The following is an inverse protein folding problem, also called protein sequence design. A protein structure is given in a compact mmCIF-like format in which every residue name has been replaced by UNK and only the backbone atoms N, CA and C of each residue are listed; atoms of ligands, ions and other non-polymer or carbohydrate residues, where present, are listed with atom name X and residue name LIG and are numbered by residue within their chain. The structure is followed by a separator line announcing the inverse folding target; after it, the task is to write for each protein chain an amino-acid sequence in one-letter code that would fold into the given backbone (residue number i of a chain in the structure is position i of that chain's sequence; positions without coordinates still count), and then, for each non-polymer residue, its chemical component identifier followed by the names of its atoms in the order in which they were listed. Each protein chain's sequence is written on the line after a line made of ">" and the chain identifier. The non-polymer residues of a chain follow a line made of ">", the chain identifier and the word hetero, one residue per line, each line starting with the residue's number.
data_IF_335178588244
#
_entry.id   IF_335178588244
#
_cell.length_a   1.000
_cell.length_b   1.000
_cell.length_c   1.000
_cell.angle_alpha   90.00
_cell.angle_beta   90.00
_cell.angle_gamma   90.00
#
_symmetry.space_group_name_H-M   'P 1'
#
loop_
_entity.id
_entity.type
_entity.pdbx_description
1 polymer ?
#
# COMPACT_ATOMS: atom_id res chain seq x y z
N UNK A 1 -0.22 -1.05 -15.80
CA UNK A 1 -0.05 -0.50 -13.88
C UNK A 1 -1.14 -1.62 -13.49
N UNK A 2 -0.99 -2.67 -12.15
CA UNK A 2 -1.98 -2.55 -10.70
C UNK A 2 -2.70 -1.50 -10.68
N UNK A 3 -3.72 -1.64 -10.11
CA UNK A 3 -4.78 -0.78 -9.29
C UNK A 3 -5.35 -1.55 -7.92
N UNK A 4 -5.09 -1.16 -6.92
CA UNK A 4 -5.07 -1.79 -5.63
C UNK A 4 -6.33 -0.84 -4.95
N UNK A 5 -7.41 -1.14 -4.07
CA UNK A 5 -8.35 0.29 -4.00
C UNK A 5 -8.54 0.40 -2.56
N UNK A 6 -7.94 1.20 -2.20
CA UNK A 6 -8.27 1.29 -0.54
C UNK A 6 -9.92 1.82 0.02
N UNK A 7 -10.07 0.88 1.33
CA UNK A 7 -11.38 0.81 1.19
C UNK A 7 -11.52 1.88 2.54
N UNK A 8 -10.32 2.86 3.25
CA UNK A 8 -10.35 3.63 4.06
C UNK A 8 -11.28 4.55 4.34
N UNK A 9 -11.88 4.96 3.07
CA UNK A 9 -12.21 6.26 2.89
C UNK A 9 -13.88 5.99 2.45
N UNK A 10 -14.45 4.62 2.52
CA UNK A 10 -16.02 3.59 2.33
C UNK A 10 -16.83 4.02 3.36
N UNK A 11 -17.82 4.61 2.88
CA UNK A 11 -18.68 4.60 4.34
C UNK A 11 -19.23 3.36 4.80
N UNK A 12 -19.72 2.43 3.89
CA UNK A 12 -19.99 0.72 3.98
C UNK A 12 -18.78 0.02 3.71
N UNK A 13 -17.97 -0.26 4.39
CA UNK A 13 -16.61 -1.45 3.69
C UNK A 13 -16.94 -2.45 3.14
N UNK A 14 -17.97 -3.33 3.93
CA UNK A 14 -18.38 -4.56 3.46
C UNK A 14 -19.61 -4.26 2.06
N UNK A 15 -19.80 -3.65 2.17
CA UNK A 15 -20.81 -3.06 0.58
C UNK A 15 -19.46 -2.57 -0.39
N UNK A 16 -19.00 -1.89 -0.04
CA UNK A 16 -17.76 -1.30 -0.81
C UNK A 16 -16.92 -2.52 -1.68
N UNK A 17 -16.30 -3.37 -0.69
CA UNK A 17 -15.80 -5.18 -1.20
C UNK A 17 -16.71 -5.88 -1.67
N UNK A 18 -18.01 -5.60 -1.89
CA UNK A 18 -18.99 -6.62 -2.75
C UNK A 18 -19.21 -6.36 -3.75
N UNK A 19 -19.00 -4.72 -4.00
CA UNK A 19 -19.18 -4.26 -5.61
C UNK A 19 -18.11 -4.03 -6.18
N UNK A 20 -16.63 -3.95 -5.09
CA UNK A 20 -15.32 -3.99 -6.09
C UNK A 20 -15.20 -5.45 -6.70
N UNK A 21 -15.65 -6.79 -5.70
CA UNK A 21 -15.22 -7.77 -6.10
C UNK A 21 -15.84 -8.30 -7.84
N UNK A 22 -16.85 -7.67 -7.85
CA UNK A 22 -17.45 -7.30 -9.41
C UNK A 22 -16.44 -6.77 -10.59
N UNK A 23 -15.44 -5.99 -9.89
CA UNK A 23 -14.63 -5.17 -11.12
C UNK A 23 -13.43 -5.85 -11.80
N UNK A 24 -12.60 -5.27 -12.41
CA UNK A 24 -11.11 -5.99 -12.70
C UNK A 24 -9.96 -5.46 -11.88
N UNK A 25 -10.31 -5.04 -10.86
CA UNK A 25 -9.25 -4.44 -9.50
C UNK A 25 -8.64 -5.93 -9.37
N UNK A 26 -7.39 -5.28 -9.25
CA UNK A 26 -6.00 -5.94 -8.75
C UNK A 26 -6.15 -7.00 -7.23
N UNK A 27 -6.24 -5.94 -6.64
CA UNK A 27 -5.64 -6.18 -4.59
C UNK A 27 -7.18 -4.87 -3.88
N UNK A 28 -7.56 -5.55 -3.02
CA UNK A 28 -7.82 -4.64 -1.92
C UNK A 28 -6.27 -3.47 -0.63
N UNK A 29 -6.57 -2.61 -0.90
CA UNK A 29 -6.05 -2.10 0.12
C UNK A 29 -6.12 -1.55 1.79
N UNK A 30 -6.16 -2.21 2.60
CA UNK A 30 -6.03 -2.26 4.04
C UNK A 30 -5.28 -1.57 4.75
N UNK A 31 -5.44 -0.09 5.06
CA UNK A 31 -4.86 0.73 5.62
C UNK A 31 -5.06 0.08 7.22
N UNK A 32 -4.31 -0.28 7.51
CA UNK A 32 -4.54 -0.52 9.76
C UNK A 32 -3.45 0.54 10.22
N UNK A 33 -4.17 0.72 11.23
CA UNK A 33 -3.85 2.16 12.26
C UNK A 33 -4.09 2.06 13.01
N UNK A 34 -2.41 1.86 14.17
CA UNK A 34 -3.03 2.02 15.84
C UNK A 34 -3.11 3.12 16.54
N UNK A 35 -3.37 4.60 15.94
CA UNK A 35 -3.21 5.75 16.98
C UNK A 35 -1.99 5.70 17.34
N UNK A 36 -0.60 5.46 17.49
CA UNK A 36 0.31 4.93 18.28
C UNK A 36 1.28 5.96 16.88
N UNK A 37 1.49 5.12 15.74
CA UNK A 37 2.47 5.29 14.39
C UNK A 37 1.79 6.72 13.57
N UNK A 38 0.71 6.54 13.78
CA UNK A 38 -0.16 8.08 13.01
C UNK A 38 -1.53 8.10 13.82
N UNK A 39 -1.85 9.92 14.17
CA UNK A 39 -3.20 10.51 14.77
C UNK A 39 -4.66 9.77 14.85
N UNK A 40 -4.55 8.39 14.29
CA UNK A 40 -5.65 7.99 13.73
C UNK A 40 -5.81 6.21 14.16
N UNK A 41 -6.90 5.84 14.32
CA UNK A 41 -7.14 4.18 14.62
C UNK A 41 -8.21 3.54 13.73
N UNK A 42 -7.83 2.64 12.76
CA UNK A 42 -8.55 2.19 11.85
C UNK A 42 -8.19 0.78 11.44
N UNK A 43 -8.73 -0.22 11.02
CA UNK A 43 -8.87 -1.51 10.79
C UNK A 43 -8.34 -2.42 11.62
N UNK A 44 -8.53 -2.64 12.83
CA UNK A 44 -8.35 -3.42 13.59
C UNK A 44 -8.19 -5.00 13.26
N UNK A 45 -7.26 -5.78 13.72
CA UNK A 45 -7.35 -7.07 13.06
C UNK A 45 -8.52 -7.84 12.73
N UNK A 46 -9.41 -7.71 13.89
CA UNK A 46 -10.76 -8.56 14.08
C UNK A 46 -11.35 -7.67 12.92
N UNK A 47 -11.08 -6.25 12.39
CA UNK A 47 -11.77 -5.79 10.94
C UNK A 47 -11.31 -6.09 9.93
N UNK A 48 -10.04 -6.09 10.02
CA UNK A 48 -9.14 -6.74 8.85
C UNK A 48 -9.76 -8.68 8.45
N UNK A 49 -9.74 -9.20 9.11
CA UNK A 49 -10.19 -10.43 9.13
C UNK A 49 -11.82 -10.46 8.63
N UNK A 50 -12.24 -9.63 9.12
CA UNK A 50 -14.27 -9.73 8.41
C UNK A 50 -13.90 -9.23 7.03
N UNK A 51 -13.21 -8.15 6.74
CA UNK A 51 -13.37 -7.65 5.72
C UNK A 51 -12.51 -8.99 4.34
N UNK A 52 -11.29 -9.69 4.75
CA UNK A 52 -10.53 -10.99 4.28
C UNK A 52 -11.94 -11.85 4.17
N UNK A 53 -12.93 -11.80 4.91
CA UNK A 53 -14.23 -13.06 4.64
C UNK A 53 -14.96 -12.51 3.58
N UNK A 54 -15.20 -11.32 3.04
CA UNK A 54 -15.94 -10.93 1.74
C UNK A 54 -14.73 -11.01 0.69
N UNK A 55 -13.47 -10.31 0.76
CA UNK A 55 -12.58 -10.18 -0.29
C UNK A 55 -12.07 -11.57 -1.45
N UNK A 56 -12.61 -11.31 -2.59
CA UNK A 56 -12.83 -12.15 -3.45
C UNK A 56 -10.72 -12.04 -4.56
N UNK A 57 -10.48 -11.40 -3.89
CA UNK A 57 -9.22 -10.77 -4.94
C UNK A 57 -8.12 -10.55 -3.22
N UNK A 58 -6.76 -10.64 -3.84
CA UNK A 58 -5.82 -10.78 -2.43
C UNK A 58 -6.04 -9.38 -2.02
N UNK A 59 -5.52 -9.81 -0.25
CA UNK A 59 -5.32 -8.21 0.22
C UNK A 59 -3.91 -7.47 -0.01
N UNK A 60 -4.18 -6.36 0.28
CA UNK A 60 -2.42 -5.67 -0.01
C UNK A 60 -2.70 -4.58 1.28
N UNK A 61 -1.94 -5.38 2.38
CA UNK A 61 -2.11 -4.16 3.89
C UNK A 61 -0.95 -3.72 3.97
N UNK A 62 -1.37 -2.80 4.83
CA UNK A 62 -0.27 -1.75 4.67
C UNK A 62 -0.52 -1.12 6.17
N UNK A 63 0.38 -1.40 6.74
CA UNK A 63 0.68 -1.38 8.61
C UNK A 63 1.50 0.18 8.45
N UNK A 64 0.62 0.76 9.20
CA UNK A 64 0.73 2.47 9.76
C UNK A 64 0.73 2.17 11.26
N UNK A 65 1.86 1.22 11.81
CA UNK A 65 1.44 0.92 12.80
C UNK A 65 2.46 1.19 13.57
N UNK A 66 3.05 1.46 15.31
CA UNK A 66 4.59 1.16 15.46
C UNK A 66 4.78 0.17 15.75
N UNK A 67 4.08 -1.20 16.25
CA UNK A 67 4.95 -2.47 16.16
C UNK A 67 4.57 -3.29 15.63
N UNK A 68 4.86 -3.53 14.36
CA UNK A 68 4.11 -4.54 13.05
C UNK A 68 4.50 -5.74 13.31
N UNK A 69 5.31 -5.92 14.16
CA UNK A 69 5.45 -7.99 14.54
C UNK A 69 3.93 -8.52 14.98
N UNK A 70 3.53 -7.74 16.16
CA UNK A 70 2.04 -7.88 16.99
C UNK A 70 1.10 -8.41 15.66
N UNK A 71 1.17 -7.98 14.69
CA UNK A 71 -0.02 -8.15 13.65
C UNK A 71 0.20 -9.32 12.87
N UNK A 72 1.51 -10.10 12.91
CA UNK A 72 2.10 -11.21 12.23
C UNK A 72 0.88 -12.51 12.26
N UNK A 73 0.83 -12.62 13.82
CA UNK A 73 -0.70 -13.85 14.05
C UNK A 73 -1.74 -13.44 13.57
N UNK A 74 -2.28 -11.91 13.56
CA UNK A 74 -3.57 -12.16 12.93
C UNK A 74 -3.51 -11.51 12.09
N UNK A 75 -2.63 -11.93 11.14
CA UNK A 75 -2.82 -11.23 9.73
C UNK A 75 -3.03 -13.70 8.88
N UNK A 76 -2.15 -13.73 9.81
CA UNK A 76 -2.28 -15.84 9.74
C UNK A 76 -3.40 -16.36 8.61
N UNK A 77 -3.29 -16.80 7.61
CA UNK A 77 -4.36 -17.61 6.77
C UNK A 77 -5.70 -16.48 6.00
N UNK A 78 -5.07 -15.70 5.92
CA UNK A 78 -5.72 -14.41 4.88
C UNK A 78 -5.52 -14.54 3.38
N UNK A 79 -6.05 -14.59 2.54
CA UNK A 79 -5.50 -14.09 1.79
C UNK A 79 -4.37 -13.11 1.18
N UNK A 80 -4.02 -13.01 1.62
CA UNK A 80 -2.31 -11.67 1.37
C UNK A 80 -1.36 -11.52 0.00
N UNK A 81 -1.45 -10.70 -0.71
CA UNK A 81 -0.30 -10.55 -1.20
C UNK A 81 0.79 -9.71 -0.81
N UNK A 82 0.60 -8.28 -0.31
CA UNK A 82 1.39 -8.03 0.26
C UNK A 82 1.66 -7.57 2.09
N UNK A 83 2.23 -7.66 2.62
CA UNK A 83 2.39 -6.66 3.98
C UNK A 83 3.06 -5.30 4.31
N UNK A 84 2.99 -4.28 3.89
CA UNK A 84 3.99 -2.98 4.07
C UNK A 84 4.31 -2.42 5.04
N UNK A 85 4.92 -2.10 5.64
CA UNK A 85 5.32 -1.87 7.09
C UNK A 85 6.18 -0.37 6.60
N UNK A 86 5.91 0.50 7.00
CA UNK A 86 6.89 1.85 7.29
C UNK A 86 8.69 1.69 7.89
N UNK A 87 9.26 1.67 7.56
CA UNK A 87 10.88 2.02 7.38
C UNK A 87 11.11 3.00 8.84
N UNK A 88 10.28 3.62 9.09
CA UNK A 88 9.98 4.64 10.24
C UNK A 88 10.04 4.21 11.62
N UNK A 89 9.29 2.58 11.28
CA UNK A 89 9.05 2.21 12.88
C UNK A 89 10.58 2.04 13.59
N UNK A 90 10.48 1.93 15.24
CA UNK A 90 11.36 2.36 15.76
C UNK A 90 11.44 0.62 16.50
N UNK A 91 11.31 -0.68 15.05
CA UNK A 91 12.07 -1.97 15.53
C UNK A 91 13.15 -2.07 14.45
N UNK A 92 14.20 -3.39 14.57
CA UNK A 92 14.61 -4.03 13.85
C UNK A 92 14.22 -4.35 12.50
N UNK A 93 14.19 -3.58 10.98
CA UNK A 93 13.38 -3.98 10.43
C UNK A 93 14.39 -5.35 9.35
N UNK A 94 15.36 -5.70 10.15
CA UNK A 94 15.44 -6.96 9.19
C UNK A 94 15.03 -8.39 10.09
N UNK A 95 14.86 -7.70 11.28
CA UNK A 95 14.12 -8.67 11.74
C UNK A 95 12.57 -8.85 11.68
N UNK A 96 11.98 -7.45 11.18
CA UNK A 96 10.50 -7.62 11.06
C UNK A 96 10.33 -8.38 9.07
N UNK A 97 11.48 -8.49 8.33
CA UNK A 97 11.18 -8.70 6.96
C UNK A 97 11.35 -10.61 6.99
N UNK A 98 12.77 -10.65 8.11
CA UNK A 98 12.51 -12.35 8.54
C UNK A 98 11.35 -12.96 9.21
N UNK A 99 10.49 -12.19 10.06
CA UNK A 99 9.93 -12.98 10.07
C UNK A 99 8.44 -13.60 9.15
N UNK A 100 7.98 -11.80 9.03
CA UNK A 100 6.96 -11.94 7.58
C UNK A 100 7.22 -13.05 6.47
N UNK A 101 8.57 -12.89 6.23
CA UNK A 101 9.20 -14.12 5.24
C UNK A 101 8.97 -15.35 5.20
N UNK A 102 9.97 -15.84 6.85
CA UNK A 102 8.94 -17.36 7.28
C UNK A 102 7.73 -17.82 6.95
N UNK A 103 6.49 -16.52 6.76
CA UNK A 103 5.32 -17.19 7.07
C UNK A 103 4.86 -16.87 5.67
N UNK A 104 6.11 -17.14 4.65
CA UNK A 104 5.69 -16.50 2.96
C UNK A 104 4.99 -15.57 2.44
N UNK A 105 5.04 -14.76 3.52
CA UNK A 105 4.47 -13.38 2.70
C UNK A 105 5.20 -12.84 1.80
N UNK A 106 5.27 -11.52 1.27
CA UNK A 106 5.78 -10.89 0.15
C UNK A 106 5.36 -9.66 0.66
N UNK A 107 7.05 -8.91 1.53
CA UNK A 107 6.92 -7.94 1.99
C UNK A 107 7.64 -6.75 1.37
N UNK A 108 6.75 -5.62 1.68
CA UNK A 108 7.05 -4.12 1.52
C UNK A 108 7.59 -3.59 2.70
N UNK A 109 8.15 -2.59 2.56
CA UNK A 109 9.01 -1.11 3.12
C UNK A 109 8.24 0.38 2.40
N UNK A 110 7.00 0.54 3.30
CA UNK A 110 6.87 2.12 2.86
C UNK A 110 7.88 3.04 3.16
N UNK A 111 7.60 4.43 3.02
CA UNK A 111 8.48 5.72 3.22
C UNK A 111 7.32 6.75 2.87
N UNK A 112 7.95 7.68 4.28
CA UNK A 112 7.11 8.64 3.70
C UNK A 112 7.36 9.60 3.02
N UNK A 113 6.63 11.04 3.26
CA UNK A 113 7.20 11.54 2.19
C UNK A 113 8.29 12.24 2.28
N UNK A 114 8.94 12.54 3.49
CA UNK A 114 10.00 13.03 3.95
C UNK A 114 11.09 12.41 4.27
N UNK A 115 11.30 11.00 4.47
CA UNK A 115 11.91 9.95 4.25
C UNK A 115 12.96 9.83 3.09
N UNK A 116 14.62 9.90 3.81
CA UNK A 116 15.43 9.71 3.14
C UNK A 116 15.47 8.49 1.92
N UNK A 117 14.97 8.63 0.53
CA UNK A 117 14.81 7.03 -0.41
C UNK A 117 16.59 6.29 0.07
N UNK A 118 17.45 6.39 0.40
CA UNK A 118 18.73 6.05 0.74
C UNK A 118 18.65 5.01 1.69
N UNK A 119 17.77 5.20 2.85
CA UNK A 119 16.98 4.43 4.07
C UNK A 119 16.99 3.00 3.33
N UNK A 120 16.17 2.88 2.36
CA UNK A 120 15.98 1.49 1.61
C UNK A 120 17.40 0.87 1.25
N UNK A 121 17.94 0.99 0.75
CA UNK A 121 19.64 0.66 0.07
C UNK A 121 19.74 -0.48 0.80
N UNK A 122 19.87 -0.70 2.57
CA UNK A 122 20.06 -2.02 3.06
C UNK A 122 19.26 -3.35 3.17
N UNK A 123 17.84 -2.93 2.80
CA UNK A 123 17.40 -3.75 2.35
C UNK A 123 16.63 -4.40 1.24
N UNK A 124 17.07 -3.61 0.18
CA UNK A 124 16.43 -3.90 -1.20
C UNK A 124 16.58 -5.60 -1.41
N UNK A 125 17.50 -6.00 -1.22
CA UNK A 125 17.88 -7.64 -1.65
C UNK A 125 16.56 -8.74 -0.77
N UNK A 126 15.75 -8.13 0.61
CA UNK A 126 15.23 -8.52 0.99
C UNK A 126 13.80 -8.06 1.13
N UNK A 127 13.08 -7.28 0.00
CA UNK A 127 11.78 -6.77 0.27
C UNK A 127 11.69 -7.20 -1.34
N UNK A 128 10.07 -7.54 -1.40
CA UNK A 128 9.71 -7.63 -2.40
C UNK A 128 8.96 -6.38 -3.22
N UNK A 129 8.59 -5.04 -2.55
CA UNK A 129 7.97 -3.79 -2.67
C UNK A 129 8.33 -2.74 -2.06
N UNK A 130 8.39 -1.75 -2.54
CA UNK A 130 8.26 -0.26 -1.86
C UNK A 130 7.11 0.35 -2.21
N UNK A 131 6.43 0.74 -1.22
CA UNK A 131 5.51 2.03 -1.13
C UNK A 131 5.81 3.17 -0.86
N UNK A 132 5.60 4.06 -1.83
CA UNK A 132 5.80 5.47 -1.79
C UNK A 132 4.34 6.22 -1.30
N UNK A 133 4.57 6.77 -0.38
CA UNK A 133 3.58 7.80 0.24
C UNK A 133 3.96 8.86 -0.44
N UNK A 134 2.57 9.42 -0.88
CA UNK A 134 2.35 10.60 -1.84
C UNK A 134 1.72 11.56 -1.47
N UNK A 135 1.54 10.97 -0.02
CA UNK A 135 0.48 11.89 1.31
C UNK A 135 1.13 11.99 2.88
N UNK A 136 0.77 12.55 3.68
CA UNK A 136 1.12 12.26 4.84
C UNK A 136 0.59 11.14 4.90
N UNK A 137 1.34 9.49 5.97
CA UNK A 137 -0.14 8.80 6.58
C UNK A 137 -1.31 9.03 7.07
N UNK A 138 -2.09 8.21 7.34
CA UNK A 138 -3.27 8.85 8.46
C UNK A 138 -4.31 8.93 7.86
N UNK A 139 -4.83 9.19 6.79
CA UNK A 139 -5.91 10.11 6.61
C UNK A 139 -6.27 9.80 5.00
N UNK A 140 -7.25 9.45 4.70
CA UNK A 140 -7.94 9.34 3.12
C UNK A 140 -8.17 10.64 2.82
N UNK A 141 -8.45 10.97 1.19
CA UNK A 141 -8.59 12.06 0.99
C UNK A 141 -7.87 13.23 0.64
N UNK A 142 -6.58 13.40 0.55
CA UNK A 142 -5.53 13.99 0.82
C UNK A 142 -5.14 14.13 -0.61
N UNK A 143 -4.07 15.76 -1.22
CA UNK A 143 -3.75 16.04 -2.01
C UNK A 143 -2.44 15.62 -2.35
N UNK A 144 -2.23 14.71 -4.00
CA UNK A 144 -0.90 14.08 -4.10
C UNK A 144 0.15 15.24 -4.03
N UNK A 145 1.20 14.51 -3.60
CA UNK A 145 2.45 15.69 -3.35
C UNK A 145 3.18 15.26 -4.25
N UNK A 146 3.64 16.03 -5.42
CA UNK A 146 3.74 16.45 -6.58
C UNK A 146 5.00 16.11 -6.76
N UNK A 147 5.77 16.29 -5.75
CA UNK A 147 7.37 16.06 -5.65
C UNK A 147 7.82 14.37 -5.64
N UNK A 148 6.54 13.73 -5.49
CA UNK A 148 6.36 12.20 -5.36
C UNK A 148 7.12 11.40 -6.60
N UNK A 149 7.04 12.26 -7.52
CA UNK A 149 7.33 11.58 -9.28
C UNK A 149 8.61 11.42 -9.12
N UNK A 150 9.20 12.73 -8.86
CA UNK A 150 10.62 12.92 -9.08
C UNK A 150 11.79 11.78 -8.07
N UNK A 151 11.05 11.22 -6.77
CA UNK A 151 11.48 10.55 -5.67
C UNK A 151 11.17 8.94 -6.60
N UNK A 152 9.96 8.66 -7.34
CA UNK A 152 9.61 7.57 -7.50
C UNK A 152 11.36 7.46 -8.64
N UNK A 153 11.58 8.54 -9.50
CA UNK A 153 12.47 8.23 -10.74
C UNK A 153 13.59 7.92 -9.93
N UNK A 154 14.08 8.08 -8.56
CA UNK A 154 15.20 8.07 -8.05
C UNK A 154 15.09 6.70 -7.25
N UNK A 155 14.01 6.44 -7.08
CA UNK A 155 14.38 4.57 -6.32
C UNK A 155 13.73 3.69 -7.89
N UNK A 156 13.55 4.19 -8.59
CA UNK A 156 13.78 3.61 -10.03
C UNK A 156 15.07 3.28 -10.22
N UNK A 157 16.21 4.48 -10.32
CA UNK A 157 17.46 4.25 -10.76
C UNK A 157 17.95 3.73 -9.90
N UNK A 158 17.95 3.30 -8.54
CA UNK A 158 18.63 3.11 -7.09
C UNK A 158 18.06 1.54 -7.36
N UNK A 159 17.28 0.81 -7.74
CA UNK A 159 16.87 -0.34 -7.91
C UNK A 159 17.97 -0.94 -9.41
N UNK A 160 17.81 -0.26 -10.23
CA UNK A 160 18.46 -0.43 -11.26
C UNK A 160 20.46 -0.57 -11.15
N UNK A 161 20.39 0.59 -10.50
CA UNK A 161 22.11 0.85 -9.48
C UNK A 161 22.25 -0.81 -8.81
N UNK A 162 21.26 -1.07 -8.07
CA UNK A 162 21.72 -2.17 -7.18
C UNK A 162 21.07 -3.87 -7.75
N UNK A 163 20.39 -3.75 -9.02
CA UNK A 163 20.19 -4.98 -9.82
C UNK A 163 19.14 -5.83 -8.84
N UNK A 164 17.92 -4.55 -8.74
CA UNK A 164 16.90 -4.76 -8.37
C UNK A 164 15.39 -4.62 -8.94
N UNK A 165 15.67 -5.01 -9.76
CA UNK A 165 14.39 -4.40 -10.47
C UNK A 165 13.26 -5.02 -10.76
N UNK A 166 13.30 -6.00 -9.70
CA UNK A 166 12.96 -6.99 -9.87
C UNK A 166 11.36 -6.35 -8.60
N UNK A 167 11.96 -5.32 -8.06
CA UNK A 167 10.98 -5.11 -6.51
C UNK A 167 10.04 -3.80 -7.29
N UNK A 168 9.07 -4.15 -6.50
CA UNK A 168 7.80 -3.53 -7.66
C UNK A 168 7.94 -1.62 -6.48
N UNK A 169 7.51 -1.09 -7.19
CA UNK A 169 7.11 0.49 -6.78
C UNK A 169 5.56 0.37 -6.60
N UNK A 170 4.93 1.09 -5.74
CA UNK A 170 4.07 0.80 -5.49
C UNK A 170 3.53 2.68 -4.84
N UNK A 171 2.66 3.52 -4.99
CA UNK A 171 2.24 4.50 -4.95
C UNK A 171 1.03 4.73 -3.93
N UNK A 172 0.94 5.55 -2.91
CA UNK A 172 -0.49 5.25 -1.80
C UNK A 172 -0.27 6.72 -1.34
N UNK A 173 -1.66 7.59 -1.86
CA UNK A 173 -2.19 8.58 -1.61
C UNK A 173 -2.63 9.75 -2.52
N UNK A 174 -3.82 10.25 -2.61
CA UNK A 174 -4.45 11.38 -3.95
C UNK A 174 -4.33 11.18 -5.26
N UNK A 175 -4.43 9.43 -5.43
CA UNK A 175 -4.47 9.02 -6.77
C UNK A 175 -5.65 9.17 -7.47
N UNK A 176 -5.37 9.73 -8.78
CA UNK A 176 -6.64 10.01 -9.68
C UNK A 176 -6.95 10.21 -10.99
N UNK A 177 -7.40 10.68 -11.85
CA UNK A 177 -7.29 10.57 -13.61
C UNK A 177 -6.40 11.75 -13.45
N UNK A 178 -6.43 12.59 -12.62
CA UNK A 178 -5.41 13.72 -13.06
C UNK A 178 -4.01 13.30 -12.98
N UNK A 179 -3.60 12.85 -12.60
CA UNK A 179 -1.76 12.64 -11.98
C UNK A 179 -1.46 10.50 -12.34
N UNK A 180 -2.50 9.81 -12.75
CA UNK A 180 -2.19 8.35 -12.88
C UNK A 180 -1.22 8.56 -14.56
N UNK A 181 -1.45 9.49 -15.42
CA UNK A 181 -0.16 9.49 -16.21
C UNK A 181 1.19 9.77 -15.92
N UNK A 182 1.45 10.52 -14.93
CA UNK A 182 2.31 10.84 -15.12
C UNK A 182 3.36 9.41 -13.56
N UNK A 183 2.26 8.58 -12.89
CA UNK A 183 2.66 7.43 -12.39
C UNK A 183 3.17 6.31 -13.42
N UNK A 184 2.18 6.33 -14.46
CA UNK A 184 2.83 5.55 -15.70
C UNK A 184 3.78 5.72 -15.95
N UNK A 185 4.07 7.07 -16.49
CA UNK A 185 5.49 7.81 -16.89
C UNK A 185 6.22 7.26 -16.19
N UNK A 186 6.24 7.39 -15.09
CA UNK A 186 7.65 7.23 -13.96
C UNK A 186 8.04 5.53 -13.88
N UNK A 187 7.02 4.83 -14.49
CA UNK A 187 6.91 3.40 -14.58
C UNK A 187 6.79 3.15 -12.53
N UNK A 188 5.42 3.44 -12.51
CA UNK A 188 5.14 3.11 -10.77
C UNK A 188 4.39 1.63 -11.42
N UNK A 189 4.25 0.42 -10.98
CA UNK A 189 3.45 -0.75 -10.34
C UNK A 189 2.72 -0.92 -10.62
N UNK A 190 2.10 -0.58 -9.19
CA UNK A 190 0.73 -0.45 -8.30
C UNK A 190 0.48 0.92 -7.79
N UNK A 191 -0.88 1.33 -8.18
CA UNK A 191 -1.62 2.47 -8.17
C UNK A 191 -2.35 2.19 -6.58
N UNK A 192 -2.07 2.69 -5.71
CA UNK A 192 -3.10 2.94 -4.52
C UNK A 192 -4.47 4.09 -4.32
N UNK A 193 -5.65 3.67 -4.77
CA UNK A 193 -6.29 4.84 -5.80
C UNK A 193 -8.08 4.26 -4.26
N UNK A 194 -8.44 5.44 -3.47
CA UNK A 194 -9.18 4.98 -2.47
C UNK A 194 -10.54 6.03 -2.80
N UNK A 195 -10.82 7.40 -2.22
CA UNK A 195 -11.89 8.25 -2.40
C UNK A 195 -12.24 8.73 -4.16
N UNK A 196 -11.08 8.70 -4.80
CA UNK A 196 -11.49 8.75 -6.46
C UNK A 196 -12.58 7.20 -6.86
N UNK A 197 -12.36 5.88 -6.13
CA UNK A 197 -12.70 5.17 -6.67
C UNK A 197 -14.10 4.94 -5.92
N UNK A 198 -14.02 4.74 -4.57
CA UNK A 198 -15.37 4.97 -3.76
C UNK A 198 -15.99 5.16 -3.40
N UNK A 199 -15.79 6.94 -3.87
CA UNK A 199 -16.98 7.62 -3.68
C UNK A 199 -17.30 8.14 -4.90
N UNK A 200 -17.28 7.32 -6.40
CA UNK A 200 -17.75 6.92 -7.61
C UNK A 200 -19.03 6.19 -7.76
N UNK A 201 -19.99 6.74 -8.73
CA UNK A 201 -21.35 5.76 -9.46
C UNK A 201 -20.92 4.53 -9.67
N UNK A 202 -19.84 4.56 -10.51
CA UNK A 202 -19.30 3.21 -11.24
C UNK A 202 -17.84 3.31 -10.83
N UNK A 203 -17.68 2.14 -10.03
CA UNK A 203 -16.18 1.79 -9.60
C UNK A 203 -15.45 0.98 -10.81
N UNK A 204 -16.08 0.53 -11.54
CA UNK A 204 -15.08 -0.42 -12.78
C UNK A 204 -14.62 1.07 -13.68
N UNK A 205 -15.50 1.83 -13.81
CA UNK A 205 -15.04 3.09 -14.89
C UNK A 205 -14.01 3.57 -14.24
N UNK A 206 -13.86 4.19 -13.10
CA UNK A 206 -13.07 4.70 -12.38
C UNK A 206 -11.28 4.24 -12.24
N UNK A 207 -11.41 2.87 -11.80
CA UNK A 207 -10.44 1.29 -11.86
C UNK A 207 -9.89 1.52 -13.17
N UNK A 208 -11.04 1.91 -14.90
CA UNK A 208 -10.22 1.70 -16.39
C UNK A 208 -9.66 2.94 -16.46
N UNK A 209 -9.70 4.16 -15.51
CA UNK A 209 -8.99 5.61 -15.49
C UNK A 209 -7.93 5.40 -15.42
N UNK A 210 -7.30 4.45 -14.51
CA UNK A 210 -5.97 4.12 -13.67
C UNK A 210 -5.49 3.28 -14.46
N UNK A 211 -5.24 2.63 -15.67
CA UNK A 211 -4.71 1.65 -16.37
C UNK A 211 -4.06 2.09 -17.53
#
# INVERSE_FOLDING_TARGET
>A
MKVSASILSAKDRIICIKKLNRTNLDYFHIDVMDGEFVNNYQMPPREVREIASYAKKPLDIHLMVENPIEYIEELQNLNVEYITFHIEVLHNIEELINKYKELNYKVGLAIKPNTNINELKPYLKYIDLILVMSVEPGFGGQKFIENTIARIEKIRKMLIKNKCENILIEVDGGINDTNIKSLIDAKVDIAVSGSYIVNSFNYQSQIDTLR
#
